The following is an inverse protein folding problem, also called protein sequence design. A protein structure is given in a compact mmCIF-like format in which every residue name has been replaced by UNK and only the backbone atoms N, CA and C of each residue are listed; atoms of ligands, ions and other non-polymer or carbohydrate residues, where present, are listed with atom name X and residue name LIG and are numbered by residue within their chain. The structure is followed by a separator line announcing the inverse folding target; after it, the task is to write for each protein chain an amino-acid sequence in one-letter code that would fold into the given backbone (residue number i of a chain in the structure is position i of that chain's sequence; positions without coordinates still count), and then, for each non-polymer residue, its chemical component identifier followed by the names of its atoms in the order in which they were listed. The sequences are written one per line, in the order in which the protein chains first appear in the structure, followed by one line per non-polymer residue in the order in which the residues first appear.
data_IF_440855336316
#
_entry.id   IF_440855336316
#
_cell.length_a   1.000
_cell.length_b   1.000
_cell.length_c   1.000
_cell.angle_alpha   90.00
_cell.angle_beta   90.00
_cell.angle_gamma   90.00
#
_symmetry.space_group_name_H-M   'P 1'
#
loop_
_entity.id
_entity.type
_entity.pdbx_description
1 polymer ?
#
# COMPACT_ATOMS: atom_id res chain seq x y z
N UNK A 1 -15.19 10.18 19.34
CA UNK A 1 -13.82 9.72 18.25
C UNK A 1 -12.51 10.28 18.49
N UNK A 2 -11.57 9.66 19.41
CA UNK A 2 -10.58 9.91 19.86
C UNK A 2 -9.62 9.32 18.88
N UNK A 3 -8.92 10.07 17.94
CA UNK A 3 -7.75 10.00 16.99
C UNK A 3 -6.83 9.47 17.56
N UNK A 4 -6.45 8.08 17.10
CA UNK A 4 -5.49 7.00 17.72
C UNK A 4 -4.40 7.73 17.39
N UNK A 5 -4.21 8.28 15.95
CA UNK A 5 -2.72 8.95 15.42
C UNK A 5 -2.05 9.41 16.52
N UNK A 6 -3.34 11.07 17.35
CA UNK A 6 -2.96 11.79 18.27
C UNK A 6 -2.24 11.66 19.16
N UNK A 7 -2.60 10.34 19.93
CA UNK A 7 -2.09 9.94 21.25
C UNK A 7 -1.09 8.88 21.36
N UNK A 8 -0.58 8.62 19.74
CA UNK A 8 0.50 7.41 19.68
C UNK A 8 1.89 7.24 20.34
N UNK A 9 2.30 6.84 20.88
CA UNK A 9 3.78 6.82 22.18
C UNK A 9 4.63 7.07 21.01
N UNK A 10 5.46 8.07 21.40
CA UNK A 10 6.47 8.44 20.59
C UNK A 10 7.68 7.34 20.06
N UNK A 11 7.71 6.25 21.27
CA UNK A 11 8.40 4.60 20.65
C UNK A 11 7.85 4.26 19.16
N UNK A 12 6.36 4.48 19.12
CA UNK A 12 5.62 3.73 17.50
C UNK A 12 5.96 4.73 16.80
N UNK A 13 6.05 6.38 16.90
CA UNK A 13 6.40 7.20 15.88
C UNK A 13 7.95 6.86 15.34
N UNK A 14 8.91 6.74 16.47
CA UNK A 14 10.33 6.92 15.54
C UNK A 14 9.89 5.28 15.10
N UNK A 15 9.96 4.39 15.26
CA UNK A 15 9.46 3.12 14.89
C UNK A 15 8.73 3.34 13.33
N UNK A 16 7.82 3.74 13.33
CA UNK A 16 7.07 4.40 11.64
C UNK A 16 8.37 5.04 10.77
N UNK A 17 9.14 6.41 11.50
CA UNK A 17 10.04 6.71 10.44
C UNK A 17 11.02 6.20 10.13
N UNK A 18 11.57 4.78 11.32
CA UNK A 18 12.62 4.26 11.03
C UNK A 18 11.90 3.14 9.44
N UNK A 19 10.76 2.54 9.77
CA UNK A 19 10.16 2.11 8.16
C UNK A 19 10.29 2.47 7.16
N UNK A 20 9.62 4.15 7.25
CA UNK A 20 9.38 5.16 6.39
C UNK A 20 11.12 5.29 5.39
N UNK A 21 12.44 5.57 6.51
CA UNK A 21 13.84 5.40 5.89
C UNK A 21 14.22 4.58 5.25
N UNK A 22 14.10 2.96 6.02
CA UNK A 22 14.05 1.85 5.35
C UNK A 22 13.50 1.37 4.12
N UNK A 23 12.47 1.92 3.84
CA UNK A 23 11.15 1.98 2.54
C UNK A 23 11.71 2.33 1.60
N UNK A 24 13.09 3.49 1.60
CA UNK A 24 12.87 4.34 0.82
C UNK A 24 13.64 3.94 -0.76
N UNK A 25 12.94 4.46 -1.55
CA UNK A 25 12.48 3.84 -3.24
C UNK A 25 12.93 2.34 -3.28
N UNK A 26 12.25 1.57 -2.26
CA UNK A 26 11.86 0.32 -2.35
C UNK A 26 10.80 -0.72 -1.90
N UNK A 27 10.12 -1.52 -1.92
CA UNK A 27 9.20 -2.69 -1.61
C UNK A 27 9.50 -2.75 -0.32
N UNK A 28 8.66 -2.61 0.49
CA UNK A 28 8.40 -3.16 2.13
C UNK A 28 7.35 -3.04 2.51
N UNK A 29 7.63 -4.29 3.26
CA UNK A 29 5.83 -4.79 4.11
C UNK A 29 5.90 -4.96 5.49
N UNK A 30 5.26 -4.30 5.96
CA UNK A 30 4.87 -4.35 7.51
C UNK A 30 4.19 -5.08 7.68
N UNK A 31 4.18 -6.33 8.78
CA UNK A 31 2.86 -7.00 9.34
C UNK A 31 2.76 -6.20 10.55
N UNK A 32 1.16 -6.58 10.61
CA UNK A 32 0.72 -5.70 11.92
C UNK A 32 -0.39 -6.62 12.55
N UNK A 33 -0.97 -6.58 13.09
CA UNK A 33 -2.59 -6.97 13.87
C UNK A 33 -3.25 -6.14 13.14
N UNK A 34 -3.27 -4.84 13.63
CA UNK A 34 -3.70 -3.80 13.62
C UNK A 34 -3.80 -2.90 12.20
N UNK A 35 -3.98 -3.41 10.86
CA UNK A 35 -3.53 -2.91 9.56
C UNK A 35 -4.08 -1.35 8.97
N UNK A 36 -5.41 -1.27 9.51
CA UNK A 36 -5.63 0.03 9.93
C UNK A 36 -4.98 0.86 9.75
N UNK A 37 -5.23 0.98 11.56
CA UNK A 37 -4.21 2.17 12.36
C UNK A 37 -2.54 2.31 11.91
N UNK A 38 -2.17 1.16 11.48
CA UNK A 38 -0.77 1.03 11.27
C UNK A 38 -0.68 2.01 10.00
N UNK A 39 -1.57 1.39 8.83
CA UNK A 39 -1.65 2.13 7.73
C UNK A 39 -1.68 3.53 7.80
N UNK A 40 -2.72 4.06 8.66
CA UNK A 40 -3.13 5.37 8.82
C UNK A 40 -1.96 6.44 9.03
N UNK A 41 -1.32 5.46 10.32
CA UNK A 41 -0.23 6.47 10.94
C UNK A 41 0.82 6.80 10.21
N UNK A 42 1.42 5.40 9.42
CA UNK A 42 2.43 4.95 8.33
C UNK A 42 1.95 6.72 7.49
N UNK A 43 0.89 6.68 7.11
CA UNK A 43 0.70 7.95 5.78
C UNK A 43 0.42 9.05 6.43
N UNK A 44 -0.04 9.19 7.92
CA UNK A 44 0.83 10.61 8.59
C UNK A 44 2.33 11.00 8.64
N UNK A 45 2.33 10.37 9.04
CA UNK A 45 4.17 10.19 9.01
C UNK A 45 4.70 10.37 7.89
N UNK A 46 4.09 9.58 6.67
CA UNK A 46 4.99 9.76 5.07
C UNK A 46 4.52 11.03 4.66
N UNK A 47 3.72 11.93 4.91
CA UNK A 47 2.93 13.22 4.98
C UNK A 47 3.86 14.47 5.32
N UNK A 48 4.05 13.84 6.90
CA UNK A 48 4.61 14.77 7.46
C UNK A 48 5.94 15.15 7.07
N UNK A 49 6.94 13.72 6.95
CA UNK A 49 8.67 13.84 5.98
C UNK A 49 8.17 14.08 4.62
N UNK A 50 7.49 14.16 4.07
CA UNK A 50 7.47 14.65 2.41
C UNK A 50 6.66 15.68 2.05
N UNK A 51 6.36 16.56 2.76
CA UNK A 51 5.00 17.71 2.82
C UNK A 51 6.45 18.66 2.25
N UNK A 52 6.19 18.86 0.77
CA UNK A 52 6.52 20.24 0.19
C UNK A 52 5.02 20.21 0.00
N UNK A 53 5.19 21.90 0.09
CA UNK A 53 4.11 22.63 -0.65
C UNK A 53 3.59 22.43 -2.26
N UNK A 54 3.10 20.90 -2.91
CA UNK A 54 3.34 21.09 -4.23
C UNK A 54 2.15 20.91 -5.03
N UNK A 55 1.39 22.19 -5.74
CA UNK A 55 0.28 22.29 -5.68
C UNK A 55 -0.77 21.21 -6.90
N UNK A 56 0.26 20.29 -7.51
CA UNK A 56 -0.06 19.40 -8.21
C UNK A 56 0.37 17.97 -8.37
N UNK A 57 1.00 17.76 -7.53
CA UNK A 57 1.78 16.46 -7.57
C UNK A 57 1.78 15.31 -5.79
N UNK A 58 0.46 14.37 -6.04
CA UNK A 58 0.48 13.73 -4.93
C UNK A 58 1.91 13.11 -4.40
N UNK A 59 2.63 13.44 -3.33
CA UNK A 59 4.05 12.75 -3.14
C UNK A 59 3.78 11.58 -2.20
N UNK A 60 2.68 11.62 -1.34
CA UNK A 60 2.31 10.01 -0.70
C UNK A 60 0.88 9.94 -1.05
N UNK A 61 0.26 8.49 -1.41
CA UNK A 61 -0.86 8.21 -1.92
C UNK A 61 -0.54 6.62 -0.86
N UNK A 62 -2.21 6.88 -0.17
CA UNK A 62 -2.97 5.52 0.48
C UNK A 62 -4.24 4.64 -0.26
N UNK A 63 -3.97 3.75 -0.58
CA UNK A 63 -4.40 2.82 -1.67
C UNK A 63 -4.99 1.97 -0.86
N UNK A 64 -5.99 1.74 -0.74
CA UNK A 64 -7.03 0.64 0.02
C UNK A 64 -7.10 -0.06 -1.07
N UNK A 65 -6.53 -1.51 -0.98
CA UNK A 65 -6.92 -2.63 -1.99
C UNK A 65 -7.57 -3.40 -2.80
N UNK A 66 -8.39 -3.28 -1.15
CA UNK A 66 -10.27 -4.17 -1.42
C UNK A 66 -10.86 -3.09 -2.74
N UNK A 67 -10.76 -2.07 -2.06
CA UNK A 67 -11.91 -1.43 -2.50
C UNK A 67 -11.18 -0.57 -4.06
N UNK A 68 -10.12 -0.73 -4.07
CA UNK A 68 -9.42 -0.51 -5.65
C UNK A 68 -9.67 -1.61 -6.63
N UNK A 69 -9.41 -2.66 -6.41
CA UNK A 69 -9.96 -4.04 -6.67
C UNK A 69 -11.64 -3.93 -7.14
N UNK A 70 -12.62 -3.54 -6.61
CA UNK A 70 -13.85 -3.41 -6.29
C UNK A 70 -13.90 -2.49 -7.40
N UNK A 71 -13.35 -1.50 -7.92
CA UNK A 71 -13.36 -0.11 -8.70
C UNK A 71 -13.35 -0.72 -9.71
N UNK A 72 -12.40 -1.16 -10.38
CA UNK A 72 -11.25 -2.06 -11.35
C UNK A 72 -12.47 -2.86 -11.86
N UNK A 73 -13.13 -4.08 -11.24
CA UNK A 73 -14.21 -4.46 -11.54
C UNK A 73 -15.35 -4.22 -12.22
N UNK A 74 -15.63 -3.11 -11.77
CA UNK A 74 -16.76 -2.28 -11.69
C UNK A 74 -17.10 -1.25 -13.30
N UNK A 75 -15.74 -0.61 -12.88
CA UNK A 75 -15.36 -0.36 -14.54
C UNK A 75 -15.65 -1.04 -15.91
N UNK A 76 -15.42 -2.19 -15.81
CA UNK A 76 -14.99 -3.23 -17.22
C UNK A 76 -17.05 -3.64 -17.66
N UNK A 77 -18.03 -3.33 -16.48
CA UNK A 77 -19.10 -2.94 -16.83
C UNK A 77 -19.89 -1.43 -17.33
N UNK A 78 -18.96 -0.74 -16.73
CA UNK A 78 -19.31 0.78 -17.15
C UNK A 78 -18.56 0.89 -18.52
N UNK A 79 -19.56 1.78 -19.10
CA UNK A 79 -19.54 2.58 -20.20
C UNK A 79 -18.06 3.42 -20.31
N UNK A 80 -18.22 4.05 -19.00
CA UNK A 80 -16.94 5.01 -18.88
C UNK A 80 -16.14 4.73 -17.48
N UNK A 81 -15.06 5.06 -17.53
CA UNK A 81 -14.03 4.64 -16.03
C UNK A 81 -14.37 5.78 -14.69
N UNK A 82 -14.76 5.10 -13.58
CA UNK A 82 -14.96 6.65 -12.93
C UNK A 82 -13.70 7.20 -12.68
N UNK A 83 -13.68 8.70 -12.77
CA UNK A 83 -12.47 9.63 -12.45
C UNK A 83 -11.91 9.08 -11.55
N UNK A 84 -12.54 8.58 -10.05
CA UNK A 84 -11.96 8.71 -8.72
C UNK A 84 -10.83 7.42 -9.08
N UNK A 85 -11.17 5.91 -10.01
CA UNK A 85 -10.59 5.26 -10.30
C UNK A 85 -9.43 5.57 -11.50
N UNK A 86 -9.39 6.34 -12.40
CA UNK A 86 -8.48 7.38 -12.90
C UNK A 86 -7.11 7.64 -11.85
N UNK A 87 -7.76 8.34 -11.43
CA UNK A 87 -6.65 8.94 -10.14
C UNK A 87 -6.15 8.48 -9.73
N UNK A 88 -7.11 7.19 -8.71
CA UNK A 88 -6.54 6.37 -8.24
C UNK A 88 -4.77 5.50 -9.09
N UNK A 89 -5.47 5.14 -10.29
CA UNK A 89 -4.10 4.54 -11.41
C UNK A 89 -2.98 5.55 -11.24
N UNK A 90 -3.38 6.78 -11.33
CA UNK A 90 -2.30 7.91 -11.66
C UNK A 90 -1.37 8.05 -10.68
N UNK A 91 -2.16 7.96 -9.37
CA UNK A 91 -1.27 8.07 -7.76
C UNK A 91 -0.62 7.26 -7.70
N UNK A 92 -1.50 6.17 -7.64
CA UNK A 92 -1.05 4.42 -7.36
C UNK A 92 0.97 4.27 -8.60
N UNK A 93 0.60 4.98 -9.33
CA UNK A 93 1.97 4.69 -10.47
C UNK A 93 2.88 5.37 -10.20
N UNK A 94 2.42 7.14 -9.77
CA UNK A 94 3.29 8.35 -9.97
C UNK A 94 3.37 8.70 -8.20
N UNK A 95 3.14 8.53 -7.44
CA UNK A 95 3.86 8.62 -5.38
C UNK A 95 4.53 8.49 -5.08
N UNK A 96 5.70 9.19 -5.07
CA UNK A 96 6.86 9.14 -4.58
C UNK A 96 6.45 7.82 -3.33
N UNK A 97 5.99 7.70 -2.16
CA UNK A 97 5.41 6.63 -1.40
C UNK A 97 3.99 6.42 -1.43
N UNK A 98 3.92 5.22 -2.29
CA UNK A 98 2.46 4.74 -1.71
C UNK A 98 3.12 3.46 -1.11
N UNK A 99 1.22 3.54 0.02
CA UNK A 99 0.89 2.71 1.20
C UNK A 99 -0.34 2.11 0.92
N UNK A 100 -0.46 0.67 0.87
CA UNK A 100 -1.37 -0.08 0.35
C UNK A 100 -1.66 -1.01 1.50
N UNK A 101 -2.85 -0.83 1.85
CA UNK A 101 -3.08 -1.45 3.18
C UNK A 101 -4.71 -2.28 2.83
N UNK A 102 -5.33 -2.85 3.65
CA UNK A 102 -6.59 -3.86 3.52
C UNK A 102 -6.26 -4.76 2.41
N UNK A 103 -5.12 -5.63 2.29
CA UNK A 103 -5.39 -6.79 1.32
C UNK A 103 -5.25 -8.14 1.83
N UNK A 104 -5.50 -8.54 3.43
CA UNK A 104 -6.60 -9.07 4.01
C UNK A 104 -8.01 -9.12 4.14
N UNK A 105 -8.38 -7.90 3.62
CA UNK A 105 -9.98 -8.24 2.72
C UNK A 105 -10.04 -8.42 1.62
N UNK A 106 -8.99 -9.20 1.12
CA UNK A 106 -8.77 -9.79 -0.45
C UNK A 106 -9.07 -11.42 -0.50
N UNK A 107 -9.65 -12.00 -1.32
CA UNK A 107 -9.33 -13.36 -1.57
C UNK A 107 -8.48 -13.49 -2.76
N UNK A 108 -7.48 -13.26 -2.94
CA UNK A 108 -6.33 -13.83 -4.35
C UNK A 108 -6.85 -14.83 -5.22
N UNK A 109 -6.68 -14.26 -6.17
CA UNK A 109 -6.99 -15.15 -7.11
C UNK A 109 -5.89 -14.30 -7.95
N UNK A 110 -5.98 -15.15 -9.72
CA UNK A 110 -4.72 -14.92 -10.56
C UNK A 110 -4.59 -13.33 -10.69
N UNK A 111 -6.61 -12.93 -11.04
CA UNK A 111 -6.38 -11.41 -11.08
C UNK A 111 -6.10 -10.43 -10.37
N UNK A 112 -6.35 -10.75 -8.68
CA UNK A 112 -5.46 -9.92 -7.32
C UNK A 112 -4.46 -9.85 -6.90
N UNK A 113 -3.79 -10.96 -7.30
CA UNK A 113 -2.47 -11.19 -7.70
C UNK A 113 -1.60 -10.60 -8.23
N UNK A 114 -2.05 -10.50 -9.83
CA UNK A 114 -1.55 -10.17 -10.85
C UNK A 114 -1.59 -8.54 -10.09
N UNK A 115 -2.78 -7.93 -10.33
CA UNK A 115 -3.08 -6.47 -10.69
C UNK A 115 -1.94 -6.17 -9.16
N UNK A 116 -1.51 -6.71 -8.17
CA UNK A 116 -0.57 -6.26 -6.71
C UNK A 116 0.81 -6.57 -7.46
N UNK A 117 1.02 -7.56 -8.37
CA UNK A 117 2.51 -8.07 -8.53
C UNK A 117 2.92 -7.13 -9.99
N UNK A 118 2.12 -6.46 -10.72
CA UNK A 118 2.47 -5.58 -11.48
C UNK A 118 1.84 -3.86 -11.20
N UNK A 119 1.39 -3.62 -10.15
CA UNK A 119 1.90 -1.94 -9.57
C UNK A 119 3.41 -2.04 -8.83
N UNK A 120 3.76 -3.31 -7.90
CA UNK A 120 4.70 -3.71 -7.42
C UNK A 120 5.56 -3.07 -8.16
N UNK A 121 5.86 -4.23 -9.44
CA UNK A 121 6.93 -4.35 -10.80
C UNK A 121 6.91 -2.88 -11.11
N UNK A 122 6.25 -2.55 -11.42
CA UNK A 122 6.07 -0.53 -12.34
C UNK A 122 6.89 0.16 -11.22
N UNK A 123 6.78 -0.14 -10.41
CA UNK A 123 7.20 0.96 -9.00
C UNK A 123 8.19 0.80 -8.77
N UNK A 124 8.58 -0.60 -8.52
CA UNK A 124 10.34 -0.85 -8.31
C UNK A 124 11.34 -0.59 -9.78
N UNK A 125 10.64 -0.90 -10.81
CA UNK A 125 11.30 -0.53 -12.30
C UNK A 125 11.21 1.26 -12.36
N UNK A 126 10.74 2.09 -11.69
CA UNK A 126 10.26 3.91 -11.59
C UNK A 126 11.32 4.16 -10.52
N UNK A 127 11.96 2.89 -9.30
CA UNK A 127 12.37 3.24 -7.83
C UNK A 127 11.85 4.47 -6.65
N UNK A 128 10.44 4.12 -6.97
CA UNK A 128 9.29 4.53 -6.07
C UNK A 128 9.47 3.49 -4.82
N UNK A 129 8.75 4.39 -3.67
CA UNK A 129 9.00 3.65 -2.26
C UNK A 129 7.27 3.45 -2.29
N UNK A 130 7.32 1.74 -2.24
CA UNK A 130 5.81 0.81 -2.08
C UNK A 130 6.21 0.43 -0.90
N UNK A 131 5.26 0.78 0.27
CA UNK A 131 5.06 0.02 1.94
C UNK A 131 3.38 -0.61 1.92
N UNK A 132 3.49 -2.18 1.60
CA UNK A 132 2.27 -3.14 1.62
C UNK A 132 2.11 -3.14 3.54
N UNK A 133 1.14 -2.59 4.12
CA UNK A 133 0.55 -3.07 5.23
C UNK A 133 -0.32 -3.98 5.11
N UNK A 134 0.04 -5.31 6.16
CA UNK A 134 -0.45 -6.39 6.05
C UNK A 134 -0.63 -6.97 7.12
N UNK A 135 -1.42 -8.57 8.02
CA UNK A 135 -0.67 -9.05 8.86
C UNK A 135 0.02 -9.53 8.44
N UNK A 136 0.22 -11.10 9.17
CA UNK A 136 1.12 -12.04 8.39
C UNK A 136 1.02 -12.40 6.92
N UNK A 137 1.92 -12.20 6.02
CA UNK A 137 2.04 -12.68 5.03
C UNK A 137 1.11 -13.76 4.78
N UNK A 138 1.80 -15.17 5.62
CA UNK A 138 1.19 -16.42 5.69
C UNK A 138 -0.16 -16.14 6.00
N UNK A 139 -0.86 -15.63 6.33
CA UNK A 139 -2.59 -15.72 6.47
C UNK A 139 -2.91 -15.18 5.73
N UNK A 140 -2.27 -14.82 4.38
CA UNK A 140 -3.30 -14.05 3.47
C UNK A 140 -3.32 -15.47 2.97
N UNK A 141 -5.08 -15.04 2.62
CA UNK A 141 -6.16 -16.19 1.74
C UNK A 141 -5.51 -15.96 0.36
N UNK A 142 -5.37 -17.02 -0.49
CA UNK A 142 -5.48 -17.33 -1.87
C UNK A 142 -5.65 -18.40 -2.64
N UNK A 143 -5.57 -18.53 -3.67
CA UNK A 143 -4.72 -19.53 -4.74
C UNK A 143 -4.86 -18.89 -6.16
N UNK A 144 -3.54 -20.15 -6.99
CA UNK A 144 -3.60 -19.75 -8.10
C UNK A 144 -2.12 -19.61 -8.22
N UNK A 145 -1.60 -19.26 -9.45
CA UNK A 145 -0.17 -19.41 -9.80
C UNK A 145 0.52 -18.14 -9.52
N UNK A 146 -0.28 -16.79 -9.67
CA UNK A 146 1.08 -15.77 -9.10
C UNK A 146 0.43 -15.68 -7.35
N UNK A 147 -0.37 -15.97 -6.75
CA UNK A 147 -0.36 -15.89 -5.59
C UNK A 147 0.70 -16.30 -4.64
N UNK A 148 1.55 -17.42 -4.91
CA UNK A 148 3.09 -18.04 -4.27
C UNK A 148 3.68 -16.82 -4.65
N UNK A 149 3.82 -16.57 -6.03
CA UNK A 149 4.78 -15.41 -6.33
C UNK A 149 4.98 -14.09 -5.60
N UNK A 150 3.66 -13.59 -5.44
CA UNK A 150 3.29 -12.49 -4.76
C UNK A 150 3.72 -12.52 -3.13
N UNK A 151 3.14 -14.27 -2.56
CA UNK A 151 3.32 -14.56 -0.92
C UNK A 151 5.13 -14.08 -0.94
N UNK A 152 5.67 -14.82 -1.77
CA UNK A 152 7.12 -15.10 -1.88
C UNK A 152 7.92 -13.42 -2.05
N UNK A 153 7.31 -12.50 -2.96
CA UNK A 153 7.72 -11.17 -2.98
C UNK A 153 7.60 -10.26 -1.86
N UNK A 154 6.29 -11.01 -1.08
CA UNK A 154 5.93 -10.01 -0.10
C UNK A 154 6.59 -10.20 1.23
N UNK A 155 7.03 -11.37 1.83
CA UNK A 155 7.63 -12.38 2.46
C UNK A 155 9.17 -11.53 2.43
N UNK A 156 10.17 -11.43 0.99
CA UNK A 156 11.42 -10.84 0.91
C UNK A 156 11.73 -9.61 1.28
N UNK A 157 10.33 -8.71 1.12
CA UNK A 157 9.83 -7.74 1.69
C UNK A 157 10.00 -7.53 2.96
N UNK A 158 9.58 -8.43 3.90
CA UNK A 158 9.14 -7.84 5.13
C UNK A 158 10.38 -7.06 5.62
N UNK A 159 9.57 -6.40 6.29
CA UNK A 159 10.59 -5.58 7.30
C UNK A 159 11.09 -6.31 8.96
N UNK A 160 11.84 -7.90 8.72
CA UNK A 160 12.38 -8.05 10.22
C UNK A 160 12.86 -7.31 10.84
N UNK A 161 12.13 -7.35 12.35
CA UNK A 161 12.41 -6.37 12.94
C UNK A 161 13.53 -6.47 13.89
#
# INVERSE_FOLDING_TARGET
MQNSVYNTSRKILDRVCEILDHAENKLCTVETNDTIASSNLLTYCAICKHWKGNRLHCNVYHLNFSSYLDNIQKSWSAKDTPEDLEYAQIWSSTAKVLIISNIDYVQFKDFQAQTLLNLIHNRQASNLTTIIVSPKVNSLIGSGLFFNKLQSVLRGAVMSA
#
